data_IF_694620005620
#
_entry.id   IF_694620005620
#
_cell.length_a   1.000
_cell.length_b   1.000
_cell.length_c   1.000
_cell.angle_alpha   90.00
_cell.angle_beta   90.00
_cell.angle_gamma   90.00
#
_symmetry.space_group_name_H-M   'P 1'
#
loop_
_entity.id
_entity.type
_entity.pdbx_description
1 polymer ?
#
# COMPACT_ATOMS: atom_id res chain seq x y z
N UNK A 1 -19.29 -6.20 12.09
CA UNK A 1 -18.42 -5.18 11.39
C UNK A 1 -18.28 -4.41 12.65
N UNK A 2 -17.12 -4.34 13.57
CA UNK A 2 -16.78 -3.59 14.76
C UNK A 2 -16.99 -2.26 13.38
N UNK A 3 -17.71 -0.92 14.66
CA UNK A 3 -18.00 0.30 13.53
C UNK A 3 -16.64 1.31 13.22
N UNK A 4 -15.48 0.67 13.82
CA UNK A 4 -14.30 1.43 13.55
C UNK A 4 -13.98 1.29 12.33
N UNK A 5 -13.55 -0.46 12.58
CA UNK A 5 -13.24 -0.62 11.03
C UNK A 5 -14.14 -0.54 9.84
N UNK A 6 -15.27 -0.58 10.39
CA UNK A 6 -16.05 -0.51 8.79
C UNK A 6 -16.13 1.01 8.62
N UNK A 7 -16.07 1.69 9.71
CA UNK A 7 -15.73 3.14 9.04
C UNK A 7 -14.46 3.65 8.21
N UNK A 8 -13.76 3.42 8.95
CA UNK A 8 -11.90 3.27 8.20
C UNK A 8 -11.79 2.60 7.26
N UNK A 9 -12.91 1.76 6.80
CA UNK A 9 -12.86 1.29 5.28
C UNK A 9 -13.84 2.01 4.47
N UNK A 10 -15.58 2.04 4.87
CA UNK A 10 -16.19 2.68 3.88
C UNK A 10 -16.31 3.97 4.14
N UNK A 11 -15.88 4.67 5.06
CA UNK A 11 -15.30 6.11 4.84
C UNK A 11 -14.80 6.30 2.76
N UNK A 12 -13.49 6.21 2.94
CA UNK A 12 -12.55 6.66 1.44
C UNK A 12 -13.52 5.83 0.63
N UNK A 13 -13.62 4.21 1.15
CA UNK A 13 -14.93 4.13 -0.82
C UNK A 13 -15.61 4.56 -1.03
N UNK A 14 -17.03 5.26 0.17
CA UNK A 14 -17.53 5.93 -0.11
C UNK A 14 -17.14 7.49 -0.34
N UNK A 15 -16.28 7.65 -0.27
CA UNK A 15 -15.61 9.18 -0.86
C UNK A 15 -15.19 9.15 -2.23
N UNK A 16 -14.37 8.09 -2.77
CA UNK A 16 -14.51 7.80 -3.82
C UNK A 16 -15.44 7.59 -5.09
N UNK A 17 -16.15 7.08 -4.50
CA UNK A 17 -17.21 6.41 -5.15
C UNK A 17 -18.55 8.39 -5.36
N UNK A 18 -18.36 9.22 -3.97
CA UNK A 18 -19.15 10.14 -4.68
C UNK A 18 -18.06 11.51 -5.17
N UNK A 19 -16.76 11.75 -4.59
CA UNK A 19 -16.06 12.18 -6.06
C UNK A 19 -15.50 12.01 -7.26
N UNK A 20 -16.14 10.67 -7.93
CA UNK A 20 -15.94 9.93 -9.38
C UNK A 20 -17.12 10.89 -9.90
N UNK A 21 -18.25 11.41 -9.06
CA UNK A 21 -19.59 11.76 -9.79
C UNK A 21 -19.67 13.44 -9.53
N UNK A 22 -19.03 14.03 -8.39
CA UNK A 22 -18.65 15.27 -8.17
C UNK A 22 -17.21 16.35 -8.24
N UNK A 23 -16.64 15.08 -8.57
CA UNK A 23 -15.34 15.51 -8.08
C UNK A 23 -14.66 16.36 -9.35
N UNK A 24 -15.71 17.03 -10.24
CA UNK A 24 -15.36 18.04 -11.21
C UNK A 24 -15.54 19.56 -10.53
N UNK A 25 -16.42 19.61 -9.52
CA UNK A 25 -17.10 20.76 -9.06
C UNK A 25 -15.62 21.35 -7.80
N UNK A 26 -16.27 22.69 -7.79
CA UNK A 26 -15.11 23.58 -7.18
C UNK A 26 -15.37 22.80 -5.49
N UNK A 27 -16.02 22.60 -4.81
CA UNK A 27 -16.13 22.07 -3.42
C UNK A 27 -15.62 20.52 -3.56
N UNK A 28 -15.76 19.79 -4.56
CA UNK A 28 -14.62 18.41 -4.24
C UNK A 28 -13.12 18.53 -3.34
N UNK A 29 -12.64 19.40 -3.63
CA UNK A 29 -11.40 19.65 -2.51
C UNK A 29 -11.94 19.74 -0.90
N UNK A 30 -13.10 20.06 -0.94
CA UNK A 30 -13.18 20.47 0.35
C UNK A 30 -13.91 18.94 0.93
N UNK A 31 -14.91 18.37 0.01
CA UNK A 31 -15.18 17.38 0.46
C UNK A 31 -14.16 16.42 0.88
N UNK A 32 -13.15 15.93 -0.36
CA UNK A 32 -12.00 14.84 -0.22
C UNK A 32 -11.32 15.41 1.25
N UNK A 33 -10.92 16.71 1.44
CA UNK A 33 -10.78 16.84 2.68
C UNK A 33 -11.60 16.10 3.92
N UNK A 34 -12.95 16.97 3.95
CA UNK A 34 -13.34 16.12 5.35
C UNK A 34 -13.74 14.12 5.19
N UNK A 35 -14.01 13.77 4.22
CA UNK A 35 -13.54 12.39 4.12
C UNK A 35 -12.04 12.00 4.60
N UNK A 36 -11.32 12.69 4.00
CA UNK A 36 -9.73 12.08 4.80
C UNK A 36 -9.83 12.53 6.12
N UNK A 37 -10.12 13.83 6.77
CA UNK A 37 -10.46 13.99 8.31
C UNK A 37 -11.39 12.61 9.29
N UNK A 38 -12.67 12.53 8.39
CA UNK A 38 -13.27 11.20 9.41
C UNK A 38 -12.75 10.15 8.80
N UNK A 39 -11.64 9.86 8.38
CA UNK A 39 -11.00 8.73 8.11
C UNK A 39 -9.67 8.53 9.10
N UNK A 40 -9.43 9.46 9.28
CA UNK A 40 -8.25 9.83 10.56
C UNK A 40 -9.00 9.40 11.96
N UNK A 41 -9.99 10.62 11.95
CA UNK A 41 -10.58 10.10 13.38
C UNK A 41 -11.42 8.61 13.80
N UNK A 42 -11.41 7.84 12.66
CA UNK A 42 -11.75 6.78 12.42
C UNK A 42 -10.79 5.18 13.09
N UNK A 43 -9.25 6.09 12.13
CA UNK A 43 -8.55 6.12 12.63
C UNK A 43 -7.71 5.62 14.06
N UNK A 44 -7.44 7.14 14.60
CA UNK A 44 -7.43 7.86 16.24
C UNK A 44 -8.38 6.57 17.27
N UNK A 45 -9.27 6.37 16.64
CA UNK A 45 -10.69 5.70 17.41
C UNK A 45 -10.07 4.04 17.63
N UNK A 46 -9.50 3.59 16.36
CA UNK A 46 -8.59 2.40 16.23
C UNK A 46 -7.69 2.15 17.55
N UNK A 47 -7.07 3.38 17.10
CA UNK A 47 -5.93 3.26 18.18
C UNK A 47 -5.98 3.15 19.29
N UNK A 48 -7.20 3.84 20.21
CA UNK A 48 -7.19 3.98 21.16
C UNK A 48 -8.10 2.63 21.81
N UNK A 49 -8.81 2.19 20.84
CA UNK A 49 -9.65 0.81 21.22
C UNK A 49 -7.80 -0.52 21.47
N UNK A 50 -7.16 -0.23 20.31
CA UNK A 50 -6.00 -1.68 20.39
C UNK A 50 -5.07 -1.06 21.40
N UNK A 51 -5.24 -0.35 22.23
CA UNK A 51 -4.29 0.31 23.42
C UNK A 51 -4.92 0.30 24.90
N UNK A 52 -6.44 0.25 24.31
CA UNK A 52 -6.99 -0.31 25.80
C UNK A 52 -7.30 -1.69 25.85
N UNK A 53 -7.83 -2.68 24.90
CA UNK A 53 -8.41 -3.71 25.01
C UNK A 53 -7.47 -5.25 24.10
N UNK A 54 -6.42 -4.25 23.25
CA UNK A 54 -5.30 -5.21 22.72
C UNK A 54 -5.76 -5.64 21.27
N UNK A 55 -5.07 -6.26 21.02
CA UNK A 55 -5.07 -7.15 19.25
C UNK A 55 -6.32 -7.32 19.55
N UNK A 56 -7.48 -7.48 18.04
CA UNK A 56 -8.36 -8.04 18.27
C UNK A 56 -8.63 -8.71 16.91
N UNK A 57 -9.89 -9.60 16.26
CA UNK A 57 -10.25 -10.16 14.91
C UNK A 57 -11.70 -9.33 15.06
N UNK A 58 -11.85 -9.23 13.52
CA UNK A 58 -13.42 -9.14 12.88
C UNK A 58 -13.86 -9.48 12.09
N UNK A 59 -15.23 -9.63 12.05
CA UNK A 59 -15.91 -10.47 10.76
C UNK A 59 -15.76 -11.52 10.41
N UNK A 60 -15.31 -12.64 11.19
CA UNK A 60 -15.31 -13.56 11.24
C UNK A 60 -13.76 -14.40 10.82
N UNK A 61 -12.81 -13.58 11.50
CA UNK A 61 -11.57 -13.49 11.15
C UNK A 61 -10.88 -12.82 10.17
N UNK A 62 -11.41 -12.03 9.28
CA UNK A 62 -11.11 -11.95 7.69
C UNK A 62 -10.66 -10.00 8.13
N UNK A 63 -10.38 -9.40 9.13
CA UNK A 63 -10.00 -8.22 9.60
C UNK A 63 -9.03 -8.70 11.08
N UNK A 64 -7.72 -8.15 10.61
CA UNK A 64 -7.03 -8.38 11.85
C UNK A 64 -6.32 -6.70 12.27
N UNK A 65 -6.34 -6.24 13.59
CA UNK A 65 -5.73 -4.93 13.53
C UNK A 65 -4.76 -5.36 15.30
N UNK A 66 -3.55 -5.20 15.35
CA UNK A 66 -2.97 -5.50 16.69
C UNK A 66 -2.03 -4.13 16.63
N UNK A 67 -1.09 -4.07 17.36
CA UNK A 67 -0.13 -2.94 17.51
C UNK A 67 0.78 -2.60 16.68
N UNK A 68 1.05 -3.54 15.38
CA UNK A 68 2.33 -2.68 14.69
C UNK A 68 1.04 -2.25 13.59
N UNK A 69 0.31 -3.25 12.76
CA UNK A 69 -0.85 -2.23 11.77
C UNK A 69 -1.88 -1.31 12.46
N UNK A 70 -1.98 -1.13 13.50
CA UNK A 70 -3.05 0.03 13.95
C UNK A 70 -1.91 1.37 14.17
N UNK A 71 -0.60 1.27 13.96
CA UNK A 71 0.74 2.11 14.10
C UNK A 71 0.53 2.94 12.75
N UNK A 72 1.08 1.54 11.80
CA UNK A 72 0.63 2.52 10.18
C UNK A 72 -0.79 3.11 9.72
N UNK A 73 -1.95 2.25 10.06
CA UNK A 73 -3.19 2.90 10.13
C UNK A 73 -3.60 4.34 10.03
N UNK A 74 -3.05 4.71 11.49
CA UNK A 74 -2.98 6.17 11.90
C UNK A 74 -2.18 6.81 11.01
N UNK A 75 -0.85 6.38 10.78
CA UNK A 75 0.36 6.97 9.90
C UNK A 75 -0.39 7.42 8.22
N UNK A 76 -0.66 6.47 8.22
CA UNK A 76 -1.35 5.86 6.63
C UNK A 76 -2.59 7.46 6.43
N UNK A 77 -3.72 7.25 7.77
CA UNK A 77 -4.75 8.09 7.60
C UNK A 77 -4.27 9.54 7.56
N UNK A 78 -3.06 10.05 8.79
CA UNK A 78 -2.55 11.18 9.31
C UNK A 78 -2.02 11.59 7.84
N UNK A 79 -1.03 10.97 7.01
CA UNK A 79 -0.57 11.42 5.47
C UNK A 79 -1.18 12.03 4.42
N UNK A 80 -2.51 10.98 4.49
CA UNK A 80 -3.73 11.02 3.45
C UNK A 80 -4.41 12.56 4.19
N UNK A 81 -4.81 12.75 5.17
CA UNK A 81 -5.28 13.68 5.91
C UNK A 81 -4.72 15.25 5.44
N UNK A 82 -3.22 15.25 5.45
CA UNK A 82 -2.33 16.29 5.74
C UNK A 82 -2.00 16.73 4.52
N UNK A 83 -2.13 15.40 3.11
CA UNK A 83 -2.00 15.37 1.91
C UNK A 83 -3.07 15.94 1.36
N UNK A 84 -4.39 15.66 1.70
CA UNK A 84 -5.48 16.16 1.11
C UNK A 84 -5.55 17.88 1.69
N UNK A 85 -5.27 18.13 2.35
CA UNK A 85 -5.40 19.74 2.67
C UNK A 85 -4.65 20.46 1.95
N UNK A 86 -3.08 20.12 1.57
CA UNK A 86 -2.40 20.63 1.07
C UNK A 86 -2.80 20.93 -0.88
N UNK A 87 -3.56 18.98 -0.88
CA UNK A 87 -3.97 18.95 -2.68
C UNK A 87 -4.85 20.21 -3.07
N UNK A 88 -5.77 20.91 -2.35
CA UNK A 88 -7.22 22.14 -2.42
C UNK A 88 -6.55 23.17 -2.98
N UNK A 89 -5.25 23.77 -2.56
CA UNK A 89 -5.16 24.98 -3.29
C UNK A 89 -4.31 24.72 -4.49
N UNK A 90 -3.12 23.67 -4.23
CA UNK A 90 -2.48 22.88 -5.47
C UNK A 90 -3.30 22.46 -6.64
N UNK A 91 -4.50 21.60 -6.61
CA UNK A 91 -4.76 21.16 -7.52
C UNK A 91 -5.94 22.70 -8.09
N UNK A 92 -6.46 23.70 -7.29
CA UNK A 92 -7.21 24.23 -8.38
C UNK A 92 -5.87 25.52 -8.68
N UNK A 93 -4.91 25.48 -8.28
CA UNK A 93 -3.82 26.32 -9.30
C UNK A 93 -3.58 25.60 -10.53
N UNK A 94 -3.09 24.19 -10.30
CA UNK A 94 -3.26 23.06 -11.59
C UNK A 94 -3.98 23.30 -12.36
N UNK A 95 -5.50 23.07 -12.32
CA UNK A 95 -6.73 23.88 -12.87
C UNK A 95 -6.72 25.13 -13.76
N UNK A 96 -6.07 26.20 -13.14
CA UNK A 96 -6.14 27.49 -13.52
C UNK A 96 -5.56 27.74 -14.54
N UNK A 97 -4.15 26.85 -14.22
CA UNK A 97 -3.06 26.80 -15.11
C UNK A 97 -3.67 25.95 -16.75
N UNK A 98 -4.25 24.91 -16.60
CA UNK A 98 -5.28 24.32 -17.95
C UNK A 98 -3.93 23.16 -17.37
N UNK A 99 -3.24 23.05 -17.13
CA UNK A 99 -2.91 21.65 -16.72
C UNK A 99 -3.54 20.15 -16.29
N UNK A 100 -4.66 20.66 -15.89
CA UNK A 100 -5.62 19.60 -15.29
C UNK A 100 -6.98 19.62 -15.81
N UNK A 101 -8.08 18.85 -16.91
CA UNK A 101 -9.02 19.21 -16.87
C UNK A 101 -9.78 18.46 -15.81
N UNK A 102 -11.31 18.77 -16.08
CA UNK A 102 -12.27 18.97 -15.38
C UNK A 102 -12.67 17.07 -15.21
N UNK A 103 -12.45 16.64 -15.72
CA UNK A 103 -12.53 15.25 -15.91
C UNK A 103 -11.19 14.71 -15.32
N UNK A 104 -9.90 15.16 -15.22
CA UNK A 104 -8.95 14.82 -14.69
C UNK A 104 -9.04 15.42 -13.35
N UNK A 105 -9.77 16.20 -12.46
CA UNK A 105 -10.26 16.50 -11.41
C UNK A 105 -11.13 15.46 -10.93
N UNK A 106 -11.95 15.44 -11.46
CA UNK A 106 -12.79 13.78 -11.04
C UNK A 106 -12.94 12.32 -10.65
N UNK A 107 -11.34 12.37 -11.66
CA UNK A 107 -10.21 11.16 -11.66
C UNK A 107 -9.15 11.23 -10.40
N UNK A 108 -8.67 12.68 -10.06
CA UNK A 108 -7.60 12.97 -8.77
C UNK A 108 -8.44 12.65 -7.61
N UNK A 109 -9.65 13.46 -7.47
CA UNK A 109 -10.07 12.92 -6.21
C UNK A 109 -10.55 11.38 -6.14
N UNK A 110 -11.28 11.14 -6.96
CA UNK A 110 -11.74 9.95 -7.10
C UNK A 110 -10.96 8.40 -6.87
N UNK A 111 -9.23 8.94 -7.26
CA UNK A 111 -8.56 7.83 -7.32
C UNK A 111 -7.65 8.29 -5.81
N UNK A 112 -7.58 9.38 -5.12
CA UNK A 112 -6.71 9.75 -3.88
C UNK A 112 -7.76 9.18 -2.88
N UNK A 113 -9.13 8.96 -2.96
CA UNK A 113 -9.88 8.27 -1.73
C UNK A 113 -9.68 6.55 -1.86
N UNK A 114 -10.16 6.18 -3.17
CA UNK A 114 -9.87 4.89 -3.60
C UNK A 114 -8.12 3.91 -3.59
N UNK A 115 -7.19 4.99 -3.42
CA UNK A 115 -6.36 4.50 -3.14
C UNK A 115 -5.66 4.63 -1.57
N UNK A 116 -6.53 5.39 -0.80
CA UNK A 116 -6.42 5.68 0.68
C UNK A 116 -7.18 4.16 1.11
N UNK A 117 -8.29 4.10 0.63
CA UNK A 117 -9.15 2.77 0.87
C UNK A 117 -7.72 1.69 0.71
N UNK A 118 -7.58 1.32 -0.44
CA UNK A 118 -6.66 0.16 -0.94
C UNK A 118 -5.58 -0.01 0.12
N UNK A 119 -5.24 1.33 0.78
CA UNK A 119 -3.90 1.13 1.53
C UNK A 119 -4.08 0.61 2.75
N UNK A 120 -5.69 1.39 2.83
CA UNK A 120 -5.90 1.05 4.57
C UNK A 120 -6.60 -0.52 4.55
N UNK A 121 -7.12 -0.82 3.55
CA UNK A 121 -7.52 -2.23 3.66
C UNK A 121 -6.35 -3.61 3.20
N UNK A 122 -5.03 -2.73 2.65
CA UNK A 122 -4.16 -3.94 2.90
C UNK A 122 -3.31 -4.04 4.14
N UNK A 123 -3.49 -2.85 5.22
CA UNK A 123 -3.02 -2.81 6.52
C UNK A 123 -4.01 -3.69 7.73
N UNK A 124 -5.03 -4.15 7.65
CA UNK A 124 -6.28 -4.49 8.40
C UNK A 124 -6.68 -5.87 7.82
N UNK A 125 -6.23 -6.10 6.62
CA UNK A 125 -7.07 -7.49 6.38
C UNK A 125 -6.15 -8.81 6.82
N UNK A 126 -6.86 -9.30 7.59
CA UNK A 126 -6.05 -10.63 8.14
C UNK A 126 -5.53 -11.85 6.74
N UNK A 127 -6.60 -11.54 5.46
CA UNK A 127 -6.53 -12.62 4.55
C UNK A 127 -4.90 -12.63 3.90
N UNK A 128 -4.39 -13.12 3.26
CA UNK A 128 -3.14 -12.82 2.35
C UNK A 128 -3.56 -12.52 1.16
N UNK A 129 -4.42 -13.64 0.23
CA UNK A 129 -5.09 -13.02 -0.76
C UNK A 129 -5.73 -11.88 -0.77
N UNK A 130 -6.70 -11.06 -0.07
CA UNK A 130 -6.97 -9.91 -0.10
C UNK A 130 -5.97 -8.67 0.25
N UNK A 131 -5.34 -9.17 0.96
CA UNK A 131 -4.04 -8.04 1.17
C UNK A 131 -3.29 -7.87 -0.04
N UNK A 132 -2.83 -9.36 -1.08
CA UNK A 132 -2.30 -9.07 -2.42
C UNK A 132 -3.70 -8.04 -3.38
N UNK A 133 -4.71 -8.60 -3.40
CA UNK A 133 -5.82 -8.20 -4.05
C UNK A 133 -5.59 -6.75 -3.61
N UNK A 134 -5.77 -6.21 -2.29
CA UNK A 134 -5.26 -4.66 -1.82
C UNK A 134 -4.19 -4.01 -2.55
N UNK A 135 -3.08 -4.49 -3.08
CA UNK A 135 -1.70 -4.45 -3.29
C UNK A 135 -1.68 -3.71 -4.81
N UNK A 136 -2.39 -4.81 -5.17
CA UNK A 136 -2.91 -4.58 -6.71
C UNK A 136 -3.99 -3.47 -7.16
N UNK A 137 -4.94 -3.36 -6.44
CA UNK A 137 -5.26 -2.43 -6.57
C UNK A 137 -5.46 -0.76 -6.09
N UNK A 138 -4.18 -0.75 -5.35
CA UNK A 138 -3.31 0.37 -4.82
C UNK A 138 -2.40 1.05 -6.30
N UNK A 139 -2.00 -0.13 -7.00
CA UNK A 139 -1.37 -0.10 -8.20
C UNK A 139 -1.86 0.75 -9.41
N UNK A 140 -2.76 0.43 -10.00
CA UNK A 140 -4.06 0.26 -10.16
C UNK A 140 -4.02 1.89 -10.32
N UNK A 141 -4.87 2.14 -9.03
CA UNK A 141 -5.22 3.78 -8.52
C UNK A 141 -4.22 4.75 -8.70
N UNK A 142 -2.74 4.34 -8.25
CA UNK A 142 -1.38 5.20 -8.32
C UNK A 142 -0.80 5.44 -10.26
N UNK A 143 -1.22 4.32 -10.60
CA UNK A 143 -1.36 4.62 -12.30
C UNK A 143 -1.59 5.53 -12.59
N UNK A 144 -2.98 5.09 -12.32
CA UNK A 144 -4.06 6.42 -12.81
C UNK A 144 -3.53 7.87 -12.20
N UNK A 145 -3.08 7.89 -11.12
CA UNK A 145 -2.55 9.67 -10.84
C UNK A 145 -1.30 9.65 -11.13
N UNK A 146 -0.27 8.99 -11.42
CA UNK A 146 0.95 9.07 -11.82
C UNK A 146 0.51 9.95 -13.36
N UNK A 147 -0.67 9.30 -14.49
CA UNK A 147 -0.73 9.30 -15.70
C UNK A 147 -1.75 10.87 -15.51
N UNK A 148 -2.09 11.45 -14.31
CA UNK A 148 -2.86 12.58 -14.66
C UNK A 148 -2.72 13.69 -15.47
N UNK A 149 -1.76 14.34 -15.67
CA UNK A 149 -1.15 14.94 -16.59
C UNK A 149 -1.03 15.31 -18.13
N UNK A 150 -1.40 13.51 -18.22
CA UNK A 150 -1.10 13.47 -19.81
C UNK A 150 0.29 13.58 -20.71
N UNK A 151 0.92 14.27 -20.15
CA UNK A 151 2.39 14.66 -20.88
C UNK A 151 2.82 13.52 -21.51
N UNK A 152 3.65 13.17 -22.50
CA UNK A 152 4.40 11.81 -22.62
C UNK A 152 5.50 11.47 -21.91
N UNK A 153 5.92 12.36 -20.53
CA UNK A 153 6.95 11.99 -18.94
C UNK A 153 5.35 11.14 -18.19
N UNK A 154 4.61 11.42 -18.16
CA UNK A 154 3.96 11.77 -17.19
C UNK A 154 2.92 9.84 -18.12
N UNK A 155 3.13 9.47 -19.00
CA UNK A 155 2.19 8.37 -19.69
C UNK A 155 3.36 7.38 -19.62
N UNK A 156 5.27 8.25 -19.89
CA UNK A 156 6.05 6.91 -19.72
C UNK A 156 6.10 6.44 -18.27
N UNK A 157 6.18 7.32 -17.22
CA UNK A 157 6.02 6.86 -15.90
C UNK A 157 5.11 6.18 -15.48
N UNK A 158 3.95 6.39 -15.47
CA UNK A 158 3.35 5.71 -15.42
C UNK A 158 2.69 3.78 -16.09
N UNK A 159 3.41 3.97 -17.11
CA UNK A 159 3.34 2.58 -18.02
C UNK A 159 4.56 2.20 -17.53
N UNK A 160 5.69 2.52 -17.23
CA UNK A 160 6.95 1.87 -16.26
C UNK A 160 6.17 1.30 -15.07
N UNK A 161 6.10 1.82 -14.30
CA UNK A 161 5.28 2.21 -13.10
C UNK A 161 4.26 0.95 -12.60
N UNK A 162 3.62 0.66 -13.97
CA UNK A 162 2.75 -0.53 -13.91
C UNK A 162 3.30 -1.72 -14.76
N UNK A 163 4.21 -1.92 -15.47
CA UNK A 163 5.00 -2.86 -15.59
C UNK A 163 5.76 -3.18 -15.02
N UNK A 164 6.76 -2.72 -14.18
CA UNK A 164 7.51 -2.96 -13.12
C UNK A 164 6.50 -3.69 -11.90
N UNK A 165 5.69 -2.82 -11.64
CA UNK A 165 4.96 -2.85 -9.87
C UNK A 165 3.90 -4.17 -10.39
N UNK A 166 3.12 -4.32 -11.73
CA UNK A 166 1.94 -5.35 -11.95
C UNK A 166 3.33 -7.34 -11.86
N UNK A 167 4.29 -6.71 -13.18
CA UNK A 167 5.36 -7.86 -12.68
C UNK A 167 5.50 -8.53 -11.54
N UNK A 168 6.12 -7.76 -10.49
CA UNK A 168 6.41 -7.91 -9.42
C UNK A 168 5.57 -8.19 -8.27
N UNK A 169 3.92 -7.95 -8.27
CA UNK A 169 3.07 -8.14 -7.72
C UNK A 169 2.16 -9.75 -8.25
N UNK A 170 2.72 -9.72 -9.45
CA UNK A 170 2.12 -11.17 -10.29
C UNK A 170 3.64 -11.88 -9.38
N UNK A 171 4.55 -11.88 -9.06
CA UNK A 171 5.71 -13.00 -8.41
C UNK A 171 4.94 -12.88 -7.37
N UNK A 172 4.89 -11.68 -6.21
CA UNK A 172 3.64 -11.70 -4.75
C UNK A 172 2.58 -12.78 -4.73
N UNK A 173 1.80 -12.88 -5.99
CA UNK A 173 0.94 -13.47 -5.97
C UNK A 173 1.14 -15.22 -6.07
N UNK A 174 2.23 -15.28 -6.86
CA UNK A 174 2.82 -17.13 -6.84
C UNK A 174 3.81 -17.34 -5.82
N UNK A 175 3.73 -16.50 -4.67
CA UNK A 175 4.57 -16.54 -3.63
C UNK A 175 3.59 -16.57 -2.50
N UNK A 176 2.16 -15.89 -2.73
CA UNK A 176 1.08 -16.08 -2.31
C UNK A 176 0.19 -17.70 -2.07
N UNK A 177 -0.04 -18.05 -3.19
CA UNK A 177 -0.14 -19.22 -3.51
C UNK A 177 0.67 -20.25 -3.06
N UNK A 178 1.87 -20.36 -2.92
CA UNK A 178 2.64 -20.93 -2.34
C UNK A 178 2.51 -20.88 -0.87
N UNK A 179 2.82 -20.39 0.26
CA UNK A 179 1.72 -20.16 1.22
C UNK A 179 0.86 -20.45 1.50
N UNK A 180 -0.17 -20.25 0.92
CA UNK A 180 -1.45 -21.05 1.11
C UNK A 180 -1.24 -22.53 0.77
N UNK A 181 -0.52 -23.30 -0.22
CA UNK A 181 -0.27 -24.22 -0.63
C UNK A 181 0.16 -25.14 0.67
N UNK A 182 1.13 -24.77 1.52
CA UNK A 182 1.43 -24.66 2.93
C UNK A 182 1.09 -25.03 3.99
N UNK A 183 -0.30 -23.89 3.84
CA UNK A 183 -1.03 -23.74 5.12
C UNK A 183 -2.32 -24.69 4.81
N UNK A 184 -2.70 -25.36 3.90
CA UNK A 184 -3.68 -26.01 3.12
C UNK A 184 -3.41 -27.51 3.70
N UNK A 185 -1.97 -27.98 3.82
CA UNK A 185 -1.48 -29.13 4.09
C UNK A 185 -1.58 -29.06 5.51
N UNK A 186 -1.69 -28.20 6.61
CA UNK A 186 -2.00 -28.18 8.08
C UNK A 186 -3.32 -27.73 8.41
N UNK A 187 -3.40 -27.01 7.90
CA UNK A 187 -5.24 -26.48 8.16
C UNK A 187 -6.22 -26.49 7.44
N UNK A 188 -6.11 -27.74 6.34
CA UNK A 188 -7.35 -28.55 5.79
C UNK A 188 -7.37 -27.07 4.34
N UNK A 189 -8.14 -27.37 3.57
CA UNK A 189 -8.87 -27.15 2.35
C UNK A 189 -9.91 -25.24 2.70
N UNK A 190 -9.67 -24.59 2.48
CA UNK A 190 -10.81 -23.57 2.58
C UNK A 190 -9.97 -22.30 2.68
N UNK A 191 -10.63 -20.77 3.04
CA UNK A 191 -10.21 -19.70 3.23
C UNK A 191 -10.05 -19.25 4.29
N UNK A 192 -9.44 -20.62 5.22
CA UNK A 192 -8.89 -20.11 6.60
C UNK A 192 -6.92 -20.19 6.25
N UNK A 193 -6.72 -21.34 5.18
CA UNK A 193 -5.65 -21.28 5.26
C UNK A 193 -4.96 -19.96 4.63
N UNK A 194 -5.66 -19.25 4.22
CA UNK A 194 -4.92 -17.75 3.99
C UNK A 194 -5.12 -16.68 4.88
N UNK A 195 -5.62 -17.18 6.14
CA UNK A 195 -5.90 -16.24 7.06
C UNK A 195 -4.25 -16.37 8.19
N UNK A 196 -3.69 -15.22 8.05
CA UNK A 196 -2.42 -14.94 8.86
C UNK A 196 -2.20 -15.02 9.83
N UNK A 197 -3.16 -15.20 10.66
CA UNK A 197 -3.29 -15.42 12.31
C UNK A 197 -3.34 -17.13 12.24
N UNK A 198 -4.23 -17.58 11.18
CA UNK A 198 -4.05 -19.18 11.40
C UNK A 198 -2.74 -19.57 10.94
N UNK A 199 -2.26 -19.32 10.00
CA UNK A 199 -0.69 -19.31 9.71
C UNK A 199 0.46 -18.90 10.45
N UNK A 200 0.46 -17.70 11.21
CA UNK A 200 1.12 -17.65 12.42
C UNK A 200 0.99 -18.62 13.66
N UNK A 201 -0.14 -19.06 13.76
CA UNK A 201 -0.38 -20.50 14.93
C UNK A 201 0.39 -21.40 14.62
N UNK A 202 0.35 -22.24 13.19
CA UNK A 202 0.94 -23.08 13.01
C UNK A 202 2.19 -22.93 12.15
N UNK A 203 2.84 -21.69 12.21
CA UNK A 203 3.74 -20.98 11.36
C UNK A 203 5.39 -22.62 11.34
N UNK A 204 5.44 -22.97 12.39
CA UNK A 204 6.14 -24.19 13.00
C UNK A 204 6.17 -25.80 12.38
N UNK A 205 4.76 -25.63 11.31
CA UNK A 205 4.86 -26.87 10.88
C UNK A 205 4.24 -26.87 9.24
N UNK A 206 4.33 -26.02 8.79
CA UNK A 206 4.56 -25.43 7.76
C UNK A 206 6.35 -25.57 6.75
N UNK A 207 5.93 -26.64 5.90
CA UNK A 207 6.71 -27.09 4.83
C UNK A 207 8.11 -26.01 4.93
N UNK A 208 9.20 -25.86 5.20
CA UNK A 208 10.07 -25.02 5.10
C UNK A 208 10.44 -24.86 4.34
N UNK A 209 10.65 -25.75 3.13
CA UNK A 209 10.79 -25.79 1.33
C UNK A 209 10.26 -24.34 0.28
N UNK A 210 9.23 -25.07 0.75
CA UNK A 210 8.16 -23.91 0.39
C UNK A 210 7.55 -22.92 0.49
N UNK A 211 7.96 -22.88 2.11
CA UNK A 211 7.93 -20.96 2.41
C UNK A 211 9.30 -20.28 2.21
N UNK A 212 10.25 -21.35 2.11
CA UNK A 212 11.57 -20.46 1.56
C UNK A 212 11.54 -19.86 0.06
N UNK A 213 10.81 -20.82 -0.86
CA UNK A 213 10.59 -20.21 -2.26
C UNK A 213 9.52 -19.27 -1.97
N UNK A 214 8.41 -19.23 -1.66
CA UNK A 214 7.38 -18.51 -1.71
C UNK A 214 7.62 -17.17 -1.26
N UNK A 215 9.12 -17.10 0.39
CA UNK A 215 9.03 -15.81 0.48
C UNK A 215 10.70 -15.11 -0.47
N UNK A 216 11.33 -16.01 -0.94
CA UNK A 216 12.17 -15.60 -2.63
C UNK A 216 11.10 -14.69 -3.90
N UNK A 217 9.69 -15.35 -3.31
CA UNK A 217 8.88 -14.40 -4.84
C UNK A 217 7.96 -13.53 -3.76
N UNK A 218 7.74 -13.47 -2.62
CA UNK A 218 7.38 -12.48 -2.02
C UNK A 218 8.19 -10.89 -1.97
N UNK A 219 9.45 -11.68 -1.46
CA UNK A 219 10.51 -10.46 -1.26
C UNK A 219 10.67 -9.62 -2.84
N UNK A 220 10.86 -10.24 -3.40
CA UNK A 220 10.81 -9.46 -5.29
C UNK A 220 9.26 -9.23 -5.64
N UNK A 221 8.56 -9.77 -5.41
CA UNK A 221 7.39 -9.18 -5.40
C UNK A 221 6.87 -7.48 -4.58
N UNK A 222 6.17 -8.11 -3.58
CA UNK A 222 6.74 -6.91 -2.80
C UNK A 222 7.84 -5.91 -2.36
N UNK A 223 8.52 -6.55 -2.80
CA UNK A 223 10.28 -5.24 -2.75
C UNK A 223 9.86 -4.52 -3.71
N UNK A 224 9.26 -5.00 -5.19
CA UNK A 224 9.58 -4.44 -6.11
C UNK A 224 8.51 -2.86 -5.76
N UNK A 225 7.64 -3.01 -5.24
CA UNK A 225 6.28 -1.99 -4.12
C UNK A 225 7.18 -1.48 -2.95
N UNK A 226 7.96 -1.92 -2.82
CA UNK A 226 9.18 -0.89 -1.52
C UNK A 226 9.90 -0.12 -2.04
N UNK A 227 10.47 -0.53 -3.41
CA UNK A 227 11.73 0.43 -3.97
C UNK A 227 12.78 -0.31 -4.17
N UNK A 228 12.94 -1.65 -3.74
CA UNK A 228 14.14 -2.40 -3.20
C UNK A 228 15.04 -2.62 -4.28
N UNK A 229 16.14 -2.13 -4.34
CA UNK A 229 17.07 -2.88 -5.56
C UNK A 229 17.04 -3.81 -6.27
N UNK A 230 17.30 -4.46 -7.30
CA UNK A 230 17.30 -3.61 -8.51
C UNK A 230 15.91 -3.29 -9.22
N UNK A 231 15.24 -3.52 -8.41
CA UNK A 231 13.45 -3.49 -9.03
C UNK A 231 12.99 -1.66 -8.37
N UNK A 232 13.63 -0.84 -7.90
CA UNK A 232 13.52 0.49 -8.06
C UNK A 232 13.55 1.39 -8.93
N UNK A 233 13.58 0.99 -10.29
CA UNK A 233 13.53 2.10 -11.21
C UNK A 233 12.53 2.62 -11.85
N UNK A 234 11.13 2.21 -11.03
CA UNK A 234 9.70 2.72 -11.53
C UNK A 234 9.94 4.54 -10.03
N UNK A 235 10.43 4.00 -9.59
CA UNK A 235 10.36 5.05 -8.49
C UNK A 235 10.77 6.54 -8.49
N UNK A 236 11.83 6.90 -9.06
CA UNK A 236 12.52 8.56 -9.28
C UNK A 236 11.32 8.71 -10.01
N UNK A 237 10.81 7.88 -11.51
CA UNK A 237 10.12 8.93 -12.30
C UNK A 237 8.51 8.98 -11.83
N UNK A 238 7.95 7.70 -11.10
CA UNK A 238 6.55 7.90 -10.59
C UNK A 238 6.55 9.40 -9.71
N UNK A 239 7.83 9.46 -9.00
CA UNK A 239 7.75 10.71 -8.08
C UNK A 239 8.31 11.74 -8.53
N UNK A 240 8.54 11.74 -9.82
CA UNK A 240 8.83 13.57 -10.67
C UNK A 240 8.12 13.68 -11.48
N UNK A 241 7.13 12.61 -12.21
CA UNK A 241 6.09 13.08 -12.82
C UNK A 241 4.46 12.95 -12.43
N UNK A 242 4.77 12.83 -11.21
CA UNK A 242 3.26 12.38 -10.65
C UNK A 242 2.71 13.78 -10.13
N UNK A 243 1.54 14.60 -9.72
CA UNK A 243 1.39 15.55 -9.16
C UNK A 243 1.82 15.28 -7.67
N UNK A 244 2.34 16.72 -7.27
CA UNK A 244 2.96 16.53 -6.01
C UNK A 244 2.63 16.10 -5.18
N UNK A 245 1.34 16.38 -4.06
CA UNK A 245 0.46 15.93 -3.51
C UNK A 245 0.43 14.01 -3.50
N UNK A 246 0.18 13.24 -4.47
CA UNK A 246 0.65 12.22 -4.74
C UNK A 246 2.06 11.31 -4.98
N UNK A 247 3.20 12.52 -4.93
CA UNK A 247 4.59 11.93 -4.60
C UNK A 247 4.70 12.08 -3.04
N UNK A 248 3.65 13.06 -1.96
CA UNK A 248 4.10 12.89 -0.90
C UNK A 248 3.19 11.52 -0.01
N UNK A 249 2.02 10.83 -0.46
CA UNK A 249 1.03 9.85 -0.16
C UNK A 249 1.70 8.83 -0.87
N UNK A 250 2.54 8.27 -1.70
CA UNK A 250 3.62 7.38 -2.03
C UNK A 250 4.83 7.63 -1.18
N UNK A 251 5.25 8.14 -1.38
CA UNK A 251 6.46 8.58 -0.01
C UNK A 251 5.92 7.81 1.33
N UNK A 252 5.11 8.31 1.62
CA UNK A 252 4.74 8.31 3.24
C UNK A 252 3.83 6.76 3.10
N UNK A 253 3.10 6.54 2.53
CA UNK A 253 2.20 5.47 2.50
C UNK A 253 2.83 4.31 2.05
N UNK A 254 2.89 4.01 0.72
CA UNK A 254 2.90 3.02 -0.10
C UNK A 254 3.70 2.47 -0.12
N UNK A 255 5.40 2.61 -0.22
CA UNK A 255 6.61 2.29 0.46
C UNK A 255 6.58 1.29 2.04
N UNK A 256 5.50 1.62 2.89
CA UNK A 256 5.49 0.98 4.08
C UNK A 256 4.93 0.56 4.50
N UNK A 257 3.38 0.46 3.35
CA UNK A 257 2.40 -0.65 3.47
C UNK A 257 2.86 -1.98 2.68
N UNK A 258 3.42 -1.59 1.50
CA UNK A 258 4.08 -2.57 0.87
C UNK A 258 5.35 -3.33 1.59
N UNK A 259 6.22 -2.78 2.89
CA UNK A 259 6.90 -3.37 3.95
C UNK A 259 6.20 -4.22 4.52
N UNK A 260 5.10 -3.59 5.16
CA UNK A 260 3.83 -3.94 6.47
C UNK A 260 3.50 -5.76 5.97
N UNK A 261 3.62 -5.80 4.12
CA UNK A 261 2.86 -7.15 3.89
C UNK A 261 4.23 -8.17 3.77
N UNK A 262 5.96 -7.58 4.00
CA UNK A 262 6.34 -8.44 3.51
C UNK A 262 6.96 -8.82 5.20
N UNK A 263 6.59 -8.03 5.92
CA UNK A 263 7.29 -8.61 7.39
C UNK A 263 6.42 -9.75 8.10
N UNK A 264 4.94 -9.06 7.58
CA UNK A 264 3.68 -10.36 7.61
C UNK A 264 4.29 -11.29 7.24
N UNK A 265 4.60 -11.47 6.11
CA UNK A 265 5.39 -12.79 5.45
C UNK A 265 6.83 -13.50 6.01
N UNK A 266 7.73 -12.33 6.50
CA UNK A 266 8.59 -12.91 7.29
C UNK A 266 8.51 -13.69 8.20
N UNK A 267 7.67 -13.22 9.13
CA UNK A 267 7.22 -13.75 10.35
C UNK A 267 6.83 -14.95 10.25
N UNK A 268 6.17 -15.70 8.85
CA UNK A 268 5.71 -16.69 8.66
C UNK A 268 7.00 -17.63 8.38
N UNK A 269 7.77 -17.34 7.25
CA UNK A 269 8.90 -18.23 6.91
C UNK A 269 9.61 -18.26 7.97
N UNK A 270 10.67 -17.04 9.19
CA UNK A 270 10.91 -17.03 9.81
C UNK A 270 10.37 -18.74 10.69
N UNK A 271 9.46 -18.49 11.08
CA UNK A 271 8.43 -19.44 12.13
C UNK A 271 9.01 -21.20 11.30
N UNK A 272 8.42 -21.36 9.63
CA UNK A 272 9.00 -22.33 9.26
C UNK A 272 10.19 -22.70 9.41
N UNK A 273 11.28 -21.97 8.85
CA UNK A 273 12.61 -22.72 8.94
C UNK A 273 12.79 -22.39 10.16
N UNK A 274 12.94 -22.37 11.12
CA UNK A 274 13.66 -21.67 12.55
C UNK A 274 15.02 -21.32 12.27
N UNK A 275 15.20 -20.37 10.77
CA UNK A 275 16.61 -19.65 11.23
C UNK A 275 16.02 -18.28 10.37
N UNK A 276 17.37 -16.97 10.54
CA UNK A 276 16.70 -16.15 10.34
C UNK A 276 16.95 -16.04 8.47
N UNK A 277 16.47 -16.97 7.61
CA UNK A 277 16.92 -16.65 6.05
C UNK A 277 15.83 -15.34 5.31
N UNK A 278 14.31 -15.40 5.96
CA UNK A 278 14.01 -14.05 5.33
C UNK A 278 14.61 -12.86 6.08
N UNK A 279 15.07 -12.64 7.33
CA UNK A 279 15.55 -11.54 7.81
C UNK A 279 16.62 -11.07 7.05
N UNK A 280 17.50 -12.32 6.92
CA UNK A 280 19.31 -11.93 6.03
C UNK A 280 18.78 -11.66 4.82
N UNK A 281 18.47 -12.04 3.58
CA UNK A 281 17.75 -11.55 2.59
C UNK A 281 17.37 -10.19 2.53
N UNK A 282 16.14 -9.70 3.64
CA UNK A 282 15.63 -7.85 3.72
C UNK A 282 16.39 -7.43 4.10
N UNK A 283 17.74 -7.77 5.05
CA UNK A 283 18.87 -6.91 5.55
C UNK A 283 19.73 -7.10 4.20
N UNK A 284 20.30 -7.69 3.92
CA UNK A 284 20.62 -7.86 2.30
C UNK A 284 20.23 -7.23 1.32
N UNK A 285 19.22 -6.74 1.07
CA UNK A 285 18.92 -6.05 -0.04
C UNK A 285 18.09 -4.82 0.27
N UNK A 286 18.05 -4.38 1.66
CA UNK A 286 18.02 -3.01 2.25
C UNK A 286 19.12 -2.45 2.21
N UNK A 287 20.71 -3.32 2.54
CA UNK A 287 21.68 -2.30 2.48
C UNK A 287 22.31 -2.56 1.16
N UNK A 288 22.22 -3.14 0.42
CA UNK A 288 22.21 -3.07 -1.22
C UNK A 288 21.37 -1.65 -1.50
N UNK A 289 20.38 -1.54 -1.17
CA UNK A 289 19.29 -0.52 -1.44
C UNK A 289 19.72 0.67 -1.01
N UNK A 290 19.90 1.01 0.47
CA UNK A 290 20.93 2.37 0.98
C UNK A 290 21.91 3.24 -0.10
N UNK A 291 22.50 1.35 -0.04
CA UNK A 291 24.51 1.47 -0.65
C UNK A 291 23.93 2.66 -2.15
N UNK A 292 23.19 1.67 -2.49
CA UNK A 292 23.03 2.55 -4.18
C UNK A 292 22.47 4.08 -4.29
N UNK A 293 21.56 4.02 -3.79
CA UNK A 293 20.51 4.95 -3.33
C UNK A 293 21.57 6.28 -3.08
N UNK A 294 23.00 6.11 -1.91
CA UNK A 294 24.00 6.99 -1.86
C UNK A 294 24.09 7.34 -2.64
N UNK A 295 24.79 6.47 -3.71
CA UNK A 295 25.45 7.18 -4.86
C UNK A 295 24.74 7.81 -6.09
N UNK A 296 23.57 7.18 -6.38
CA UNK A 296 22.80 8.30 -6.91
C UNK A 296 22.75 9.44 -6.48
N UNK A 297 22.33 9.70 -5.27
CA UNK A 297 22.63 10.92 -5.31
C UNK A 297 23.22 11.81 -5.03
N UNK A 298 24.06 11.10 -4.98
CA UNK A 298 25.77 12.43 -4.98
C UNK A 298 25.49 12.70 -6.63
N UNK A 299 24.85 12.20 -7.50
CA UNK A 299 24.27 13.21 -8.85
C UNK A 299 23.60 13.46 -8.70
N UNK A 300 22.44 13.53 -8.69
CA UNK A 300 20.81 14.04 -8.70
C UNK A 300 20.68 15.77 -8.73
N UNK A 301 20.50 16.35 -9.79
CA UNK A 301 20.42 17.41 -9.39
C UNK A 301 18.68 17.93 -9.73
N UNK A 302 17.70 17.11 -9.98
CA UNK A 302 16.31 17.09 -9.84
C UNK A 302 16.50 17.01 -8.22
N UNK A 303 15.42 17.73 -7.74
CA UNK A 303 15.04 18.65 -6.45
C UNK A 303 13.67 16.96 -6.18
N UNK A 304 12.59 17.05 -7.07
CA UNK A 304 11.92 16.01 -7.23
C UNK A 304 12.47 14.21 -7.06
N UNK A 305 13.20 14.43 -7.49
CA UNK A 305 13.82 12.73 -7.89
C UNK A 305 15.39 12.69 -6.78
N UNK A 306 15.36 13.87 -5.57
CA UNK A 306 16.45 13.43 -4.31
C UNK A 306 15.43 13.06 -3.57
N UNK A 307 14.31 13.34 -3.02
CA UNK A 307 13.10 12.85 -2.39
C UNK A 307 12.04 12.04 -3.17
#
# INVERSE_FOLDING_TARGET
MDAEVAALLAVPLAGGAVLALVGHRPRAAEINCAFSVVTFVAAALLVARVVREGPFTTLGEQFFVDSLNVFLVALTAFVAMTTSFFSRPYMRIEREHGRVTAAGLRLYHSMYQLFSFTMLLVLTTNNLGLMWVAMEAATLTTVLLVALYRTHASLEAAWKYFILCGVGIAQALFGTILVYFAGEKVLGSGSGALLWTALNAVKGSLEPTVMSIAFVFLIVGYGTKVGLVPLHNWLPDAHAEGPTPISAVLSGLLLNVALYALIRCKVLTDGALASPFASQLMMGFGLVSVAIAAFFLSRQRDVKRMF
#
